data_IF_029396509759
#
_entry.id   IF_029396509759
#
_cell.length_a   1.000
_cell.length_b   1.000
_cell.length_c   1.000
_cell.angle_alpha   90.00
_cell.angle_beta   90.00
_cell.angle_gamma   90.00
#
_symmetry.space_group_name_H-M   'P 1'
#
loop_
_entity.id
_entity.type
_entity.pdbx_description
1 polymer ?
#
# COMPACT_ATOMS: atom_id res chain seq x y z
N UNK A 1 -16.54 -8.53 6.23
CA UNK A 1 -15.05 -8.42 5.47
C UNK A 1 -14.99 -10.10 5.74
N UNK A 2 -14.67 -10.65 4.57
CA UNK A 2 -14.19 -12.05 5.06
C UNK A 2 -12.61 -12.46 5.22
N UNK A 3 -12.41 -12.83 6.39
CA UNK A 3 -11.20 -13.41 7.18
C UNK A 3 -10.58 -14.55 6.66
N UNK A 4 -9.24 -14.94 6.14
CA UNK A 4 -8.85 -16.29 5.73
C UNK A 4 -8.20 -16.86 6.83
N UNK A 5 -7.95 -17.74 7.47
CA UNK A 5 -7.13 -18.21 8.54
C UNK A 5 -6.64 -19.74 8.43
N UNK A 6 -5.81 -20.47 8.37
CA UNK A 6 -4.99 -21.41 8.33
C UNK A 6 -5.68 -22.57 9.68
N UNK A 7 -6.17 -23.64 9.14
CA UNK A 7 -6.67 -24.81 10.55
C UNK A 7 -5.98 -25.89 10.21
N UNK A 8 -5.29 -26.20 11.17
CA UNK A 8 -4.70 -27.84 10.94
C UNK A 8 -5.78 -28.76 10.99
N UNK A 9 -5.83 -29.79 10.12
CA UNK A 9 -6.62 -30.86 9.95
C UNK A 9 -6.12 -31.91 9.98
N UNK A 10 -6.13 -33.18 10.36
CA UNK A 10 -5.56 -34.36 9.82
C UNK A 10 -5.22 -34.45 8.74
N UNK A 11 -3.89 -33.94 8.94
CA UNK A 11 -2.29 -33.64 8.57
C UNK A 11 -2.51 -33.04 7.05
N UNK A 12 -3.67 -32.23 7.07
CA UNK A 12 -3.88 -31.19 6.02
C UNK A 12 -4.19 -29.74 6.52
N UNK A 13 -3.64 -28.98 5.94
CA UNK A 13 -4.08 -27.01 6.14
C UNK A 13 -5.28 -26.90 5.63
N UNK A 14 -6.40 -26.37 6.34
CA UNK A 14 -7.55 -26.13 5.56
C UNK A 14 -7.28 -24.28 5.73
N UNK A 15 -7.91 -24.18 4.48
CA UNK A 15 -8.18 -22.41 4.63
C UNK A 15 -9.35 -22.31 4.50
N UNK A 16 -9.81 -21.97 6.23
CA UNK A 16 -11.04 -20.92 6.44
C UNK A 16 -11.49 -19.90 5.97
N UNK A 17 -12.90 -19.38 5.31
CA UNK A 17 -13.37 -18.17 5.39
C UNK A 17 -14.37 -17.81 6.76
N UNK A 18 -13.94 -16.52 7.50
CA UNK A 18 -14.50 -16.39 8.52
C UNK A 18 -14.79 -14.88 8.30
N UNK A 19 -16.74 -14.61 8.90
CA UNK A 19 -16.89 -13.34 8.22
C UNK A 19 -18.24 -13.55 9.35
N UNK A 20 -18.82 -11.94 9.67
CA UNK A 20 -20.00 -11.55 10.68
C UNK A 20 -20.93 -11.84 9.63
N UNK A 21 -22.24 -12.76 10.47
CA UNK A 21 -23.53 -12.57 9.40
C UNK A 21 -24.68 -12.32 10.63
N UNK A 22 -25.19 -11.38 10.64
CA UNK A 22 -26.46 -10.96 11.35
C UNK A 22 -25.66 -11.00 12.93
N UNK A 23 -24.28 -10.77 13.33
CA UNK A 23 -24.02 -10.23 14.69
C UNK A 23 -23.25 -11.51 15.11
N UNK A 24 -23.63 -13.06 14.46
CA UNK A 24 -23.22 -14.17 14.98
C UNK A 24 -21.39 -13.92 14.19
N UNK A 25 -20.47 -14.80 14.31
CA UNK A 25 -19.20 -15.35 13.72
C UNK A 25 -19.71 -16.77 13.10
N UNK A 26 -19.78 -16.54 11.49
CA UNK A 26 -19.78 -17.65 11.09
C UNK A 26 -18.34 -17.83 10.41
N UNK A 27 -18.09 -19.54 9.90
CA UNK A 27 -16.50 -20.33 9.26
C UNK A 27 -17.19 -21.11 8.29
N UNK A 28 -16.24 -21.16 7.16
CA UNK A 28 -16.91 -22.23 6.10
C UNK A 28 -15.54 -22.34 5.47
N UNK A 29 -15.31 -23.62 5.16
CA UNK A 29 -13.94 -24.07 4.51
C UNK A 29 -14.29 -24.23 2.76
N UNK A 30 -13.20 -23.10 2.75
CA UNK A 30 -12.55 -22.86 1.21
C UNK A 30 -12.27 -24.42 0.86
N UNK A 31 -11.18 -24.75 1.03
CA UNK A 31 -10.21 -26.03 0.56
C UNK A 31 -8.96 -26.29 1.53
N UNK A 32 -8.49 -27.28 0.90
CA UNK A 32 -7.63 -28.06 1.77
C UNK A 32 -6.33 -28.41 1.41
N UNK A 33 -4.98 -28.02 1.72
CA UNK A 33 -3.77 -28.04 1.13
C UNK A 33 -3.20 -29.00 2.13
N UNK A 34 -2.19 -29.63 1.14
CA UNK A 34 -0.79 -31.05 1.97
C UNK A 34 -0.12 -30.05 2.86
N UNK A 35 0.23 -28.71 2.80
CA UNK A 35 1.45 -27.94 4.14
C UNK A 35 0.58 -26.32 4.19
N UNK A 36 1.40 -26.05 5.49
CA UNK A 36 0.58 -25.16 5.39
C UNK A 36 1.53 -23.85 4.53
N UNK A 37 2.86 -24.25 3.89
CA UNK A 37 3.66 -23.78 3.23
C UNK A 37 2.91 -23.19 2.16
N UNK A 38 1.91 -24.16 1.63
CA UNK A 38 1.03 -23.37 0.06
C UNK A 38 -0.10 -23.36 0.62
N UNK A 39 -0.39 -22.90 2.21
CA UNK A 39 -1.79 -22.39 2.24
C UNK A 39 -1.25 -20.59 2.70
N UNK A 40 -0.27 -20.66 3.27
CA UNK A 40 0.04 -19.56 3.97
C UNK A 40 0.04 -18.12 2.71
N UNK A 41 0.59 -18.30 1.64
CA UNK A 41 0.77 -16.79 0.32
C UNK A 41 -0.83 -16.97 0.30
N UNK A 42 -1.64 -18.10 -0.12
CA UNK A 42 -3.14 -17.98 -0.37
C UNK A 42 -3.83 -17.34 0.41
N UNK A 43 -3.63 -18.13 2.08
CA UNK A 43 -4.98 -16.91 2.80
C UNK A 43 -3.85 -15.66 3.33
N UNK A 44 -2.83 -15.14 2.77
CA UNK A 44 -2.15 -13.93 2.55
C UNK A 44 -3.06 -13.05 1.69
N UNK A 45 -2.61 -13.00 0.34
CA UNK A 45 -3.28 -12.65 -0.79
C UNK A 45 -4.62 -12.56 -0.30
N UNK A 46 -5.83 -13.61 0.04
CA UNK A 46 -6.91 -13.32 -0.29
C UNK A 46 -7.20 -12.79 1.58
N UNK A 47 -6.78 -12.15 2.29
CA UNK A 47 -7.41 -11.44 3.22
C UNK A 47 -6.85 -9.95 2.67
N UNK A 48 -5.97 -9.67 1.98
CA UNK A 48 -5.74 -8.61 1.34
C UNK A 48 -6.54 -7.96 0.59
N UNK A 49 -6.92 -9.24 -0.60
CA UNK A 49 -8.17 -8.81 -1.19
C UNK A 49 -9.79 -8.62 -0.53
N UNK A 50 -9.89 -9.35 0.17
CA UNK A 50 -10.92 -8.76 1.02
C UNK A 50 -10.76 -7.74 1.63
N UNK A 51 -9.84 -6.95 2.15
CA UNK A 51 -9.81 -5.65 3.13
C UNK A 51 -9.90 -4.56 1.82
N UNK A 52 -9.28 -4.87 1.04
CA UNK A 52 -8.86 -3.98 -0.18
C UNK A 52 -10.15 -3.95 -1.29
N UNK A 53 -10.66 -4.81 -1.21
CA UNK A 53 -12.48 -4.79 -2.28
C UNK A 53 -13.45 -4.28 -1.47
N UNK A 54 -12.96 -4.53 0.29
CA UNK A 54 -14.61 -3.72 0.88
C UNK A 54 -14.20 -2.23 1.42
N UNK A 55 -13.23 -2.06 2.34
CA UNK A 55 -12.96 -0.61 2.37
C UNK A 55 -13.38 0.07 1.56
N UNK A 56 -13.13 0.40 0.58
CA UNK A 56 -13.74 1.58 -0.20
C UNK A 56 -15.02 1.69 -0.43
N UNK A 57 -15.93 0.62 -0.85
CA UNK A 57 -17.14 0.50 -0.44
C UNK A 57 -17.79 0.32 0.53
N UNK A 58 -17.14 0.43 1.52
CA UNK A 58 -17.77 0.65 3.44
C UNK A 58 -18.90 1.82 3.77
N UNK A 59 -20.29 1.08 4.05
CA UNK A 59 -21.48 2.03 4.49
C UNK A 59 -21.13 3.21 5.28
N UNK A 60 -19.89 2.66 6.16
CA UNK A 60 -19.28 3.75 7.10
C UNK A 60 -18.77 4.50 6.63
N UNK A 61 -18.26 4.78 5.72
CA UNK A 61 -17.83 6.08 4.80
C UNK A 61 -18.26 7.49 5.18
N UNK A 62 -18.08 7.85 6.11
CA UNK A 62 -18.26 9.62 6.73
C UNK A 62 -18.38 11.00 5.53
N UNK A 63 -17.73 10.37 4.35
CA UNK A 63 -17.85 11.49 3.58
C UNK A 63 -18.40 12.23 2.83
N UNK A 64 -18.47 13.68 3.11
CA UNK A 64 -20.23 14.72 2.62
C UNK A 64 -20.88 14.33 1.96
N UNK A 65 -20.73 12.83 1.17
CA UNK A 65 -21.57 12.32 -0.35
C UNK A 65 -21.09 10.64 -0.12
N UNK A 66 -22.88 10.37 1.17
CA UNK A 66 -22.80 8.70 0.95
C UNK A 66 -22.22 7.79 -0.02
N UNK A 67 -21.67 7.05 -0.14
CA UNK A 67 -22.50 5.40 -1.22
C UNK A 67 -22.18 5.88 -2.20
N UNK A 68 -23.42 6.77 -2.78
CA UNK A 68 -23.59 6.55 -4.26
C UNK A 68 -22.33 7.47 -5.14
N UNK A 69 -21.43 7.85 -4.49
CA UNK A 69 -20.26 8.79 -5.59
C UNK A 69 -18.86 7.61 -5.49
N UNK A 70 -18.77 6.85 -4.42
CA UNK A 70 -17.81 5.59 -5.06
C UNK A 70 -17.70 4.58 -6.04
N UNK A 71 -16.56 4.76 -6.68
CA UNK A 71 -16.56 3.81 -8.03
C UNK A 71 -16.49 2.09 -7.35
N UNK A 72 -17.34 1.30 -8.15
CA UNK A 72 -17.34 -0.04 -7.35
C UNK A 72 -16.98 -1.30 -8.51
N UNK A 73 -16.28 -0.70 -9.81
CA UNK A 73 -15.36 -1.32 -10.97
C UNK A 73 -14.38 -2.16 -10.39
N UNK A 74 -13.67 -1.99 -9.59
CA UNK A 74 -12.61 -2.26 -8.81
C UNK A 74 -13.25 -3.83 -7.92
N UNK A 75 -14.89 -4.08 -7.69
CA UNK A 75 -14.81 -5.27 -7.63
C UNK A 75 -15.23 -6.90 -8.70
N UNK A 76 -15.06 -5.89 -10.31
CA UNK A 76 -14.93 -6.78 -11.24
C UNK A 76 -13.61 -7.83 -11.36
N UNK A 77 -12.29 -6.72 -10.72
CA UNK A 77 -11.61 -7.70 -10.91
C UNK A 77 -10.88 -8.43 -9.68
N UNK A 78 -11.79 -8.54 -9.05
CA UNK A 78 -12.00 -10.20 -8.20
C UNK A 78 -12.13 -11.70 -9.17
N UNK A 79 -13.64 -11.32 -10.03
CA UNK A 79 -13.70 -12.52 -10.91
C UNK A 79 -12.85 -12.34 -12.51
N UNK A 80 -12.72 -11.33 -12.74
CA UNK A 80 -12.63 -10.65 -13.84
C UNK A 80 -11.05 -10.25 -14.50
N UNK A 81 -9.93 -11.42 -15.24
CA UNK A 81 -8.74 -11.43 -15.08
C UNK A 81 -8.17 -10.10 -15.99
N UNK A 82 -9.36 -9.70 -16.80
CA UNK A 82 -9.24 -8.86 -17.79
C UNK A 82 -9.55 -7.52 -17.43
N UNK A 83 -10.23 -7.08 -16.32
CA UNK A 83 -10.62 -6.01 -15.93
C UNK A 83 -9.66 -5.69 -14.83
N UNK A 84 -8.45 -6.24 -14.30
CA UNK A 84 -7.61 -6.09 -13.12
C UNK A 84 -6.30 -5.44 -13.96
N UNK A 85 -6.18 -4.90 -15.32
CA UNK A 85 -5.38 -3.86 -16.04
C UNK A 85 -6.13 -2.62 -15.01
N UNK A 86 -7.33 -2.84 -15.44
CA UNK A 86 -7.82 -1.41 -15.36
C UNK A 86 -7.68 -0.72 -13.71
N UNK A 87 -7.45 -1.69 -12.70
CA UNK A 87 -6.97 -0.94 -11.35
C UNK A 87 -5.81 -0.36 -11.60
N UNK A 88 -4.78 -0.34 -12.50
CA UNK A 88 -3.84 0.82 -13.02
C UNK A 88 -4.68 1.76 -13.47
N UNK A 89 -5.64 2.39 -13.81
CA UNK A 89 -6.04 3.18 -14.09
C UNK A 89 -7.36 3.96 -14.07
N UNK A 90 -6.97 5.08 -13.83
CA UNK A 90 -8.07 5.97 -12.94
C UNK A 90 -7.76 7.61 -11.78
N UNK A 91 -8.00 8.44 -11.57
CA UNK A 91 -7.62 9.20 -11.07
C UNK A 91 -8.80 9.58 -10.38
N UNK A 92 -9.74 8.96 -9.73
CA UNK A 92 -10.99 9.38 -8.55
C UNK A 92 -10.77 9.74 -7.58
N UNK A 93 -9.16 9.52 -6.45
CA UNK A 93 -9.12 10.34 -5.39
C UNK A 93 -7.89 9.70 -5.22
N UNK A 94 -6.44 10.13 -4.27
CA UNK A 94 -5.10 9.50 -4.23
C UNK A 94 -5.06 8.05 -3.09
N UNK A 95 -6.04 8.39 -2.46
CA UNK A 95 -6.58 7.09 -1.64
C UNK A 95 -7.39 5.85 -2.50
N UNK A 96 -8.23 6.47 -3.30
CA UNK A 96 -8.84 5.14 -3.79
C UNK A 96 -7.79 4.40 -5.25
N UNK A 97 -6.48 5.28 -5.46
CA UNK A 97 -6.15 4.99 -6.77
C UNK A 97 -4.52 4.29 -6.06
N UNK A 98 -4.54 4.17 -5.06
CA UNK A 98 -3.06 3.82 -3.92
C UNK A 98 -4.28 2.51 -3.28
N UNK A 99 -5.35 2.17 -2.82
CA UNK A 99 -6.11 0.98 -2.98
C UNK A 99 -5.92 -0.13 -4.12
N UNK A 100 -6.63 0.65 -5.71
CA UNK A 100 -6.29 -0.45 -6.54
C UNK A 100 -5.30 -1.10 -6.99
N UNK A 101 -4.35 -0.03 -6.88
CA UNK A 101 -2.88 -0.10 -7.03
C UNK A 101 -2.35 -1.86 -6.27
N UNK A 102 -2.97 -1.60 -4.76
CA UNK A 102 -2.44 -2.47 -3.95
C UNK A 102 -3.73 -3.79 -4.28
N UNK A 103 -4.85 -3.51 -4.69
CA UNK A 103 -5.57 -4.68 -4.99
C UNK A 103 -5.18 -5.51 -6.36
N UNK A 104 -4.65 -4.97 -6.95
CA UNK A 104 -3.97 -5.43 -8.02
C UNK A 104 -2.76 -6.05 -7.97
N UNK A 105 -1.69 -5.59 -6.92
CA UNK A 105 -0.67 -6.38 -6.00
C UNK A 105 -0.95 -8.10 -5.55
N UNK A 106 -2.47 -7.73 -5.08
CA UNK A 106 -2.97 -8.67 -4.34
C UNK A 106 -3.58 -9.68 -5.09
N UNK A 107 -4.31 -9.44 -5.89
CA UNK A 107 -4.34 -10.44 -6.84
C UNK A 107 -3.43 -11.18 -7.92
N UNK A 108 -2.52 -10.43 -7.79
CA UNK A 108 -1.25 -10.76 -8.67
C UNK A 108 -0.63 -12.03 -8.08
N UNK A 109 -0.02 -11.52 -6.72
CA UNK A 109 0.44 -12.79 -5.83
C UNK A 109 -0.38 -13.42 -5.24
N UNK A 110 -2.20 -13.32 -5.24
CA UNK A 110 -2.74 -14.84 -5.59
C UNK A 110 -2.54 -15.40 -7.11
N UNK A 111 -2.55 -15.43 -7.79
CA UNK A 111 -2.29 -15.99 -9.07
C UNK A 111 -1.21 -16.58 -8.82
N UNK A 112 0.10 -15.81 -8.38
CA UNK A 112 1.44 -16.64 -8.06
C UNK A 112 1.54 -17.68 -7.01
N UNK A 113 0.81 -17.75 -6.20
CA UNK A 113 0.69 -18.52 -5.52
C UNK A 113 -0.37 -19.56 -5.94
N UNK A 114 -1.52 -19.48 -6.14
CA UNK A 114 -2.07 -20.54 -7.44
C UNK A 114 -1.54 -21.23 -8.13
N UNK A 115 -0.57 -20.97 -8.78
CA UNK A 115 -0.15 -21.27 -9.65
C UNK A 115 0.66 -22.50 -9.47
N UNK A 116 1.52 -23.00 -8.47
CA UNK A 116 1.69 -24.07 -7.48
C UNK A 116 0.97 -24.90 -7.22
N UNK A 117 -0.28 -24.53 -6.95
CA UNK A 117 -1.43 -25.70 -6.09
C UNK A 117 -2.05 -26.17 -7.02
N UNK A 118 -2.70 -27.50 -6.46
CA UNK A 118 -3.36 -28.38 -7.50
C UNK A 118 -4.72 -27.57 -7.92
N UNK A 119 -5.09 -27.92 -9.17
CA UNK A 119 -6.20 -27.32 -10.09
C UNK A 119 -7.26 -27.48 -9.38
N UNK A 120 -8.31 -28.43 -8.09
CA UNK A 120 -9.30 -28.39 -7.43
C UNK A 120 -8.98 -27.02 -5.95
N UNK A 121 -8.06 -27.10 -5.78
CA UNK A 121 -7.91 -26.06 -4.78
C UNK A 121 -8.16 -24.61 -5.50
N UNK A 122 -7.36 -24.11 -6.98
CA UNK A 122 -7.38 -22.94 -7.68
C UNK A 122 -8.79 -22.48 -7.63
N UNK A 123 -9.54 -23.87 -8.44
CA UNK A 123 -11.13 -23.54 -8.58
C UNK A 123 -11.92 -24.05 -7.08
N UNK A 124 -11.95 -24.19 -6.29
CA UNK A 124 -12.01 -23.39 -4.85
C UNK A 124 -12.31 -22.18 -4.63
N UNK A 125 -10.55 -21.51 -4.72
CA UNK A 125 -10.69 -20.39 -4.63
C UNK A 125 -11.09 -19.18 -5.70
N UNK A 126 -11.30 -19.79 -7.08
CA UNK A 126 -11.81 -18.67 -7.99
C UNK A 126 -13.34 -19.02 -7.71
N UNK A 127 -14.16 -20.02 -7.57
CA UNK A 127 -15.16 -19.57 -6.86
C UNK A 127 -15.61 -18.64 -5.40
N UNK A 128 -14.39 -19.02 -4.50
CA UNK A 128 -14.59 -18.13 -3.21
C UNK A 128 -14.34 -16.46 -3.88
N UNK A 129 -13.83 -15.94 -4.91
CA UNK A 129 -13.51 -14.70 -4.79
C UNK A 129 -15.13 -14.32 -5.84
N UNK A 130 -16.00 -15.20 -6.43
CA UNK A 130 -17.05 -14.71 -7.26
C UNK A 130 -17.85 -15.07 -5.80
N UNK A 131 -17.76 -15.52 -4.83
CA UNK A 131 -18.70 -15.32 -3.86
C UNK A 131 -18.90 -14.19 -2.80
N UNK A 132 -17.21 -13.85 -2.56
CA UNK A 132 -16.95 -12.34 -2.05
C UNK A 132 -17.64 -10.85 -3.27
N UNK A 133 -17.17 -11.42 -4.69
CA UNK A 133 -17.21 -9.99 -5.31
C UNK A 133 -19.27 -10.22 -5.37
N UNK A 134 -19.66 -11.25 -5.47
CA UNK A 134 -21.54 -11.53 -5.77
C UNK A 134 -21.72 -10.64 -4.32
N UNK A 135 -21.55 -11.38 -2.91
CA UNK A 135 -22.21 -10.98 -1.90
C UNK A 135 -21.65 -9.55 -1.38
N UNK A 136 -20.35 -8.56 -1.82
CA UNK A 136 -20.57 -7.35 -1.80
C UNK A 136 -21.55 -6.51 -2.68
N UNK A 137 -21.43 -6.98 -3.72
CA UNK A 137 -22.47 -5.78 -4.79
C UNK A 137 -24.08 -6.10 -4.45
N UNK A 138 -24.30 -7.50 -4.39
CA UNK A 138 -25.64 -7.77 -3.50
C UNK A 138 -26.04 -6.60 -2.64
N UNK A 139 -25.01 -6.89 -1.40
CA UNK A 139 -24.98 -5.62 -0.62
C UNK A 139 -24.76 -4.56 -0.54
N UNK A 140 -24.13 -3.40 -1.80
CA UNK A 140 -24.11 -2.57 -2.20
C UNK A 140 -25.13 -1.94 -2.55
N UNK A 141 -26.58 -2.90 -3.67
CA UNK A 141 -27.35 -2.72 -4.41
C UNK A 141 -28.19 -2.56 -3.17
N UNK A 142 -28.40 -3.58 -2.45
CA UNK A 142 -29.63 -3.15 -1.14
C UNK A 142 -29.42 -1.90 -0.33
N UNK A 143 -28.19 -1.51 -0.09
CA UNK A 143 -27.82 -0.35 0.37
C UNK A 143 -28.75 0.82 -0.45
N UNK A 144 -27.89 1.03 -1.87
CA UNK A 144 -28.29 1.86 -2.97
C UNK A 144 -29.78 2.06 -2.79
N UNK A 145 -31.03 1.57 -2.81
CA UNK A 145 -31.97 1.22 -2.75
C UNK A 145 -32.76 1.64 -1.32
N UNK A 146 -32.36 2.10 -0.50
CA UNK A 146 -32.64 2.99 0.43
C UNK A 146 -33.52 2.07 1.47
N UNK A 147 -33.82 0.84 0.96
CA UNK A 147 -34.63 -0.33 1.38
C UNK A 147 -34.07 -0.77 3.07
N UNK A 148 -34.53 -0.60 4.52
CA UNK A 148 -34.23 -0.59 5.42
C UNK A 148 -33.82 -1.93 5.78
N UNK A 149 -32.27 -2.62 5.75
CA UNK A 149 -31.96 -3.74 5.71
C UNK A 149 -32.28 -4.53 6.62
N UNK A 150 -33.24 -5.54 6.61
CA UNK A 150 -33.33 -6.37 8.02
C UNK A 150 -31.89 -6.76 8.76
N UNK A 151 -32.34 -6.33 10.00
CA UNK A 151 -31.21 -6.32 11.14
C UNK A 151 -30.58 -7.60 11.21
N UNK A 152 -30.88 -8.61 10.43
CA UNK A 152 -30.74 -10.24 10.55
C UNK A 152 -29.79 -10.75 9.80
N UNK A 153 -29.34 -10.26 8.40
CA UNK A 153 -28.40 -10.29 7.08
C UNK A 153 -27.10 -9.57 6.87
N UNK A 154 -26.81 -8.69 8.00
CA UNK A 154 -25.68 -8.16 7.48
C UNK A 154 -24.23 -8.57 7.39
N UNK A 155 -23.28 -8.69 6.90
CA UNK A 155 -22.07 -8.53 7.02
C UNK A 155 -21.32 -7.39 7.98
N UNK A 156 -21.25 -7.64 9.08
CA UNK A 156 -20.31 -6.45 9.79
C UNK A 156 -19.43 -6.35 9.28
N UNK A 157 -19.28 -4.62 8.77
CA UNK A 157 -18.02 -4.06 8.30
C UNK A 157 -17.19 -3.45 9.07
N UNK A 158 -16.51 -3.72 10.08
CA UNK A 158 -15.94 -3.42 11.15
C UNK A 158 -15.22 -2.33 10.86
N UNK A 159 -15.26 -1.53 10.93
CA UNK A 159 -14.18 -0.14 11.01
C UNK A 159 -13.03 0.41 11.67
N UNK A 160 -13.19 0.25 12.95
CA UNK A 160 -12.58 0.08 14.19
C UNK A 160 -11.37 -0.41 14.46
N UNK A 161 -11.99 -1.75 14.21
CA UNK A 161 -11.34 -3.20 14.30
C UNK A 161 -11.49 -4.33 12.86
N UNK A 162 -10.65 -3.58 11.82
CA UNK A 162 -10.81 -4.81 11.16
C UNK A 162 -10.23 -6.24 11.75
N UNK A 163 -11.20 -7.25 11.81
CA UNK A 163 -10.26 -8.30 13.22
C UNK A 163 -9.34 -9.21 12.67
N UNK A 164 -8.68 -9.00 11.93
CA UNK A 164 -7.51 -9.10 11.54
C UNK A 164 -6.03 -7.64 10.85
N UNK A 165 -5.12 -7.68 11.45
CA UNK A 165 -4.35 -6.84 10.65
C UNK A 165 -3.00 -7.93 9.76
N UNK A 166 -3.68 -7.83 8.34
CA UNK A 166 -2.65 -9.09 7.19
C UNK A 166 -1.40 -8.26 7.45
N UNK A 167 -0.49 -9.22 8.12
CA UNK A 167 0.75 -9.12 8.27
C UNK A 167 1.05 -7.59 8.72
N UNK A 168 0.63 -7.19 9.79
CA UNK A 168 1.04 -5.96 10.58
C UNK A 168 -0.19 -5.11 10.45
N UNK A 169 -1.11 -5.38 9.53
CA UNK A 169 -1.86 -4.21 9.03
C UNK A 169 -1.56 -3.25 7.57
N UNK A 170 -2.24 -2.93 6.58
CA UNK A 170 -1.85 -2.01 5.69
C UNK A 170 -1.83 -0.72 6.34
N UNK A 171 -0.98 0.19 6.33
CA UNK A 171 -1.12 1.49 7.13
C UNK A 171 -1.83 2.32 5.77
N UNK A 172 -1.66 2.06 4.87
CA UNK A 172 -2.71 2.87 3.63
C UNK A 172 -4.16 2.80 3.76
N UNK A 173 -4.76 1.52 4.57
CA UNK A 173 -6.00 1.39 4.57
C UNK A 173 -6.43 2.24 6.24
N UNK A 174 -5.62 2.43 6.82
CA UNK A 174 -5.42 3.53 8.34
C UNK A 174 -6.42 4.68 8.01
N UNK A 175 -7.57 5.13 9.46
CA UNK A 175 -8.24 6.39 8.99
C UNK A 175 -7.47 7.65 9.09
N UNK A 176 -6.23 7.60 9.68
CA UNK A 176 -5.00 8.37 9.32
C UNK A 176 -4.28 8.56 8.39
N UNK A 177 -4.54 7.56 7.30
CA UNK A 177 -3.44 7.61 6.01
C UNK A 177 -4.60 8.23 5.35
N UNK A 178 -5.87 7.73 5.50
CA UNK A 178 -7.07 8.25 4.67
C UNK A 178 -6.94 9.62 4.63
N UNK A 179 -7.26 10.39 5.93
CA UNK A 179 -7.53 11.61 6.00
C UNK A 179 -6.25 12.76 6.02
N UNK A 180 -4.97 11.87 5.97
CA UNK A 180 -3.91 12.64 5.10
C UNK A 180 -3.72 13.10 3.43
N UNK A 181 -4.61 12.11 2.64
CA UNK A 181 -4.38 11.50 1.71
C UNK A 181 -5.55 12.80 1.27
N UNK A 182 -6.88 12.86 1.96
CA UNK A 182 -7.81 13.53 1.55
C UNK A 182 -7.12 14.97 1.62
N UNK A 183 -6.89 15.58 2.52
CA UNK A 183 -5.73 16.76 3.10
C UNK A 183 -4.71 16.87 1.77
N UNK A 184 -4.31 16.00 1.00
CA UNK A 184 -2.78 16.53 0.20
C UNK A 184 -4.20 16.64 -1.35
N UNK A 185 -5.08 16.16 -1.07
CA UNK A 185 -6.29 16.55 -2.23
C UNK A 185 -7.34 17.61 -2.17
N UNK A 186 -6.82 18.13 -1.43
CA UNK A 186 -8.56 19.36 -0.90
C UNK A 186 -7.77 20.60 -1.66
N UNK A 187 -8.56 20.75 -2.61
CA UNK A 187 -8.52 22.46 -3.55
C UNK A 187 -7.82 21.63 -5.10
N UNK A 188 -7.31 20.27 -5.03
CA UNK A 188 -6.82 19.68 -6.98
C UNK A 188 -7.83 20.21 -7.52
N UNK A 189 -7.23 20.44 -8.63
CA UNK A 189 -7.77 20.20 -10.17
C UNK A 189 -7.65 18.78 -10.24
N UNK A 190 -8.76 18.24 -11.15
CA UNK A 190 -8.55 16.82 -12.11
C UNK A 190 -7.64 16.43 -12.41
N UNK A 191 -6.95 17.84 -13.25
CA UNK A 191 -5.11 17.20 -13.92
C UNK A 191 -4.73 17.35 -12.56
N UNK A 192 -4.78 18.13 -11.54
CA UNK A 192 -3.30 17.59 -10.36
C UNK A 192 -3.51 16.77 -9.71
N UNK A 193 -5.07 16.25 -9.62
CA UNK A 193 -5.38 14.63 -8.70
C UNK A 193 -4.66 13.64 -10.09
N UNK A 194 -4.62 13.92 -11.21
CA UNK A 194 -4.52 13.00 -12.14
C UNK A 194 -2.68 12.56 -11.81
N UNK A 195 -2.19 13.46 -11.82
CA UNK A 195 -0.52 13.84 -12.11
C UNK A 195 -0.33 13.49 -10.22
N UNK A 196 -0.95 13.27 -9.54
CA UNK A 196 -0.68 13.53 -7.94
C UNK A 196 -0.81 11.96 -8.09
N UNK A 197 -2.22 11.29 -8.68
CA UNK A 197 -1.82 10.15 -8.37
C UNK A 197 -1.12 8.88 -9.45
N UNK A 198 -0.18 9.48 -10.31
CA UNK A 198 0.37 8.83 -11.62
C UNK A 198 1.73 8.97 -10.61
N UNK A 199 1.99 9.89 -9.87
CA UNK A 199 3.30 10.14 -9.37
C UNK A 199 2.90 9.14 -8.17
N UNK A 200 2.00 8.91 -7.57
CA UNK A 200 1.96 8.01 -5.90
C UNK A 200 1.33 6.69 -6.60
N UNK A 201 1.70 6.79 -7.59
CA UNK A 201 1.49 4.93 -8.18
C UNK A 201 3.55 4.72 -8.38
N UNK A 202 4.23 5.29 -8.76
CA UNK A 202 5.28 5.37 -9.27
C UNK A 202 5.92 5.24 -7.81
N UNK A 203 5.61 5.70 -6.97
CA UNK A 203 6.25 5.79 -5.54
C UNK A 203 6.15 4.55 -4.76
N UNK A 204 5.13 3.85 -4.71
CA UNK A 204 3.98 2.68 -4.41
C UNK A 204 5.12 1.46 -4.70
N UNK A 205 4.68 1.97 -6.38
CA UNK A 205 5.33 0.29 -7.13
C UNK A 205 7.07 0.25 -6.96
N UNK A 206 8.09 1.69 -6.62
CA UNK A 206 9.31 1.56 -6.49
C UNK A 206 9.66 0.93 -5.18
N UNK A 207 9.02 1.15 -4.49
CA UNK A 207 9.11 0.57 -2.55
C UNK A 207 8.87 -0.98 -2.47
N UNK A 208 7.11 -1.14 -2.70
CA UNK A 208 6.98 -2.69 -2.95
C UNK A 208 8.28 -3.72 -3.78
N UNK A 209 8.78 -3.00 -5.27
CA UNK A 209 9.77 -3.67 -5.71
C UNK A 209 10.63 -3.88 -4.95
N UNK A 210 11.19 -3.07 -4.03
CA UNK A 210 12.50 -2.69 -3.18
C UNK A 210 12.63 -4.05 -2.00
N UNK A 211 13.84 -4.32 -1.70
CA UNK A 211 13.75 -5.29 -0.69
C UNK A 211 13.99 -4.35 0.73
N UNK A 212 14.03 -3.74 0.43
CA UNK A 212 13.60 -2.23 1.48
C UNK A 212 12.33 -2.83 2.13
N UNK A 213 11.27 -2.34 1.44
CA UNK A 213 10.17 -2.97 2.10
C UNK A 213 9.94 -4.16 2.72
N UNK A 214 10.59 -5.42 2.78
CA UNK A 214 10.72 -7.01 3.19
C UNK A 214 11.85 -6.65 4.58
N UNK A 215 12.77 -6.18 4.55
CA UNK A 215 14.07 -5.46 5.30
C UNK A 215 13.84 -4.68 6.62
N UNK A 216 12.96 -3.97 6.26
CA UNK A 216 12.90 -2.94 7.71
C UNK A 216 13.62 -1.46 7.04
N UNK A 217 14.17 -1.63 6.59
CA UNK A 217 15.23 -0.24 6.33
C UNK A 217 15.03 0.68 5.70
N UNK A 218 13.63 0.47 5.01
CA UNK A 218 12.61 1.24 4.58
C UNK A 218 11.32 1.46 4.90
N UNK A 219 10.59 2.88 5.16
CA UNK A 219 9.03 2.84 5.40
C UNK A 219 8.51 3.52 4.43
N UNK A 220 7.75 3.21 3.80
CA UNK A 220 6.48 4.27 3.12
C UNK A 220 6.01 5.09 3.98
N UNK A 221 6.01 6.05 4.04
CA UNK A 221 4.71 6.92 5.07
C UNK A 221 4.04 7.84 3.87
N UNK A 222 3.02 6.95 4.35
CA UNK A 222 1.44 7.82 4.13
C UNK A 222 0.83 8.87 4.67
N UNK A 223 1.48 9.68 5.46
CA UNK A 223 1.42 11.12 5.74
C UNK A 223 2.34 11.80 5.37
N UNK A 224 3.37 11.62 5.01
CA UNK A 224 4.32 12.55 3.81
C UNK A 224 4.23 11.32 2.51
N UNK A 225 3.96 11.49 1.51
CA UNK A 225 4.07 10.59 0.04
C UNK A 225 5.53 10.76 -0.09
N UNK A 226 6.12 9.63 0.81
CA UNK A 226 7.61 9.38 0.84
C UNK A 226 8.48 7.97 0.89
N UNK A 227 8.62 7.69 0.35
CA UNK A 227 10.12 6.48 0.34
C UNK A 227 10.79 6.85 1.58
N UNK A 228 10.94 6.40 3.22
CA UNK A 228 12.12 6.77 3.79
C UNK A 228 12.92 5.33 3.48
N UNK A 229 14.37 6.06 3.72
CA UNK A 229 15.60 4.76 3.93
C UNK A 229 16.47 5.14 4.53
N UNK A 230 16.61 4.41 5.83
CA UNK A 230 17.62 4.56 6.92
C UNK A 230 18.32 3.56 7.01
N UNK A 231 19.71 2.99 6.39
CA UNK A 231 20.74 2.19 6.76
C UNK A 231 20.61 2.58 7.97
N UNK A 232 21.51 1.25 8.93
CA UNK A 232 22.12 1.67 10.25
C UNK A 232 23.10 2.15 10.08
N UNK A 233 24.11 3.57 10.04
CA UNK A 233 24.62 3.92 9.82
C UNK A 233 25.14 5.03 10.75
N UNK A 234 26.41 4.85 10.77
CA UNK A 234 27.24 5.95 11.82
C UNK A 234 27.51 7.34 12.23
N UNK A 235 26.29 7.63 10.72
CA UNK A 235 27.02 9.17 10.47
C UNK A 235 25.65 9.64 10.52
N UNK A 236 24.26 9.00 11.10
CA UNK A 236 23.07 9.51 10.94
C UNK A 236 22.45 10.12 9.90
N UNK A 237 22.99 9.42 9.09
CA UNK A 237 22.12 9.99 7.49
C UNK A 237 21.07 8.90 7.21
N UNK A 238 20.40 9.85 6.15
CA UNK A 238 18.97 9.13 5.65
C UNK A 238 18.62 9.79 4.64
N UNK A 239 18.20 8.33 3.61
CA UNK A 239 17.32 9.17 2.21
C UNK A 239 15.51 8.74 2.08
N UNK A 240 15.65 9.58 1.48
CA UNK A 240 14.09 10.27 1.04
C UNK A 240 13.94 10.36 -0.45
N UNK A 241 13.21 9.54 -0.87
CA UNK A 241 12.32 9.51 -2.39
C UNK A 241 11.02 10.54 -1.97
N UNK A 242 11.05 11.54 -2.52
CA UNK A 242 9.64 12.07 -2.85
C UNK A 242 9.12 13.15 -4.03
N UNK A 243 7.18 12.66 -4.18
CA UNK A 243 6.83 13.06 -5.15
C UNK A 243 6.58 14.51 -5.11
N UNK A 244 6.30 15.01 -6.48
CA UNK A 244 6.52 16.57 -5.94
C UNK A 244 4.65 16.63 -5.68
N UNK A 245 5.00 17.89 -4.83
CA UNK A 245 3.41 18.75 -4.14
C UNK A 245 2.39 19.05 -5.49
N UNK A 246 0.95 18.40 -4.64
CA UNK A 246 0.36 18.03 -6.05
C UNK A 246 0.05 19.80 -6.08
N UNK A 247 -0.53 20.28 -5.60
CA UNK A 247 -1.31 21.87 -4.78
C UNK A 247 0.04 22.84 -6.37
N UNK A 248 1.24 22.78 -6.44
CA UNK A 248 1.52 23.16 -7.30
C UNK A 248 2.51 24.81 -6.27
N UNK A 249 2.49 24.63 -5.04
CA UNK A 249 2.91 25.57 -3.94
C UNK A 249 4.62 25.14 -3.91
N UNK A 250 5.23 24.23 -4.11
CA UNK A 250 6.19 23.47 -4.35
C UNK A 250 6.69 23.54 -5.50
N UNK A 251 8.14 22.81 -5.99
CA UNK A 251 9.03 22.93 -7.08
C UNK A 251 8.64 22.14 -8.42
N UNK A 252 7.06 21.89 -7.80
CA UNK A 252 6.97 20.63 -9.36
C UNK A 252 7.41 20.00 -9.44
N UNK A 253 8.18 19.40 -9.15
CA UNK A 253 9.46 18.29 -9.27
C UNK A 253 9.97 16.98 -7.78
N UNK A 254 10.11 15.76 -8.73
CA UNK A 254 10.74 15.08 -7.91
C UNK A 254 11.91 15.05 -7.39
N UNK A 255 12.13 14.65 -5.62
CA UNK A 255 12.80 14.93 -5.05
C UNK A 255 13.90 13.54 -4.54
N UNK A 256 15.13 13.10 -4.82
CA UNK A 256 15.67 12.58 -3.89
C UNK A 256 16.76 12.65 -3.14
N UNK A 257 16.23 12.94 -1.62
CA UNK A 257 17.57 14.13 -0.83
C UNK A 257 18.22 12.71 0.12
N UNK A 258 19.37 13.23 0.37
CA UNK A 258 20.23 12.83 1.54
C UNK A 258 20.06 13.56 2.22
N UNK A 259 19.62 13.00 3.51
CA UNK A 259 19.46 14.40 4.72
C UNK A 259 20.05 13.59 6.04
N UNK A 260 20.55 14.51 7.08
CA UNK A 260 21.71 14.29 8.23
C UNK A 260 19.82 14.11 9.63
N UNK A 261 19.98 13.10 10.04
CA UNK A 261 19.30 13.32 11.63
C UNK A 261 20.23 14.83 11.70
N UNK A 262 19.24 16.04 12.71
CA UNK A 262 19.52 17.01 13.67
C UNK A 262 18.65 16.58 15.24
N UNK A 263 19.22 16.32 16.25
CA UNK A 263 18.21 16.73 17.23
C UNK A 263 17.36 17.50 17.43
N UNK A 264 16.04 17.00 18.01
CA UNK A 264 15.21 18.21 18.32
C UNK A 264 15.23 19.57 19.33
N UNK A 265 15.88 18.72 19.98
CA UNK A 265 16.72 19.36 21.67
C UNK A 265 18.07 19.53 21.86
N UNK A 266 18.83 20.50 21.44
CA UNK A 266 20.17 20.02 21.16
C UNK A 266 20.54 19.83 23.00
N UNK A 267 19.90 19.30 23.97
CA UNK A 267 20.42 19.28 25.00
C UNK A 267 19.65 17.50 25.48
N UNK A 268 19.19 16.47 23.81
CA UNK A 268 18.91 15.40 24.24
C UNK A 268 20.30 14.43 23.75
N UNK A 269 20.82 13.69 24.77
CA UNK A 269 22.17 13.49 25.14
C UNK A 269 22.57 11.56 24.70
N UNK A 270 21.49 11.04 23.56
CA UNK A 270 21.84 9.61 22.97
C UNK A 270 21.19 9.49 21.59
N UNK A 271 21.45 8.12 20.69
CA UNK A 271 21.16 7.63 19.81
C UNK A 271 19.66 7.15 20.04
N UNK A 272 19.47 6.74 21.61
CA UNK A 272 18.15 6.23 21.58
C UNK A 272 16.99 7.53 21.78
N UNK A 273 17.48 8.94 21.89
CA UNK A 273 16.69 9.69 22.71
C UNK A 273 16.16 10.65 21.05
N UNK A 274 16.66 10.45 19.99
CA UNK A 274 16.23 11.03 18.93
C UNK A 274 15.05 10.75 18.79
N UNK A 275 14.18 11.62 18.57
CA UNK A 275 12.39 11.74 18.30
C UNK A 275 11.71 11.99 17.07
N UNK A 276 12.26 12.69 16.71
CA UNK A 276 12.00 12.61 14.97
C UNK A 276 12.78 13.24 13.51
N UNK A 277 12.88 12.73 12.80
CA UNK A 277 14.18 12.67 11.30
C UNK A 277 13.41 14.14 10.57
N UNK A 278 13.90 14.90 11.84
CA UNK A 278 14.60 16.81 11.18
C UNK A 278 15.78 16.63 10.91
N UNK A 279 15.73 17.34 9.47
CA UNK A 279 17.13 17.39 9.18
C UNK A 279 17.07 18.04 7.82
N UNK A 280 17.96 19.12 7.71
CA UNK A 280 18.31 20.11 6.54
C UNK A 280 18.91 18.93 5.27
N UNK A 281 18.64 18.63 3.82
CA UNK A 281 18.56 18.07 3.03
C UNK A 281 20.58 18.55 2.69
N UNK A 282 21.03 17.76 3.24
CA UNK A 282 22.84 17.55 2.72
C UNK A 282 23.29 17.60 1.17
N UNK A 283 22.29 16.75 0.53
CA UNK A 283 22.57 16.65 -0.87
C UNK A 283 20.66 16.75 -1.59
N UNK A 284 20.91 16.94 -3.00
CA UNK A 284 19.28 16.86 -4.11
C UNK A 284 19.46 16.69 -4.78
N UNK A 285 18.94 15.31 -5.38
CA UNK A 285 18.80 15.16 -6.81
C UNK A 285 17.44 15.68 -7.59
N UNK A 286 17.58 16.89 -8.06
CA UNK A 286 15.95 17.35 -8.60
C UNK A 286 15.56 16.40 -10.10
N UNK A 287 14.51 15.81 -9.86
CA UNK A 287 13.84 15.32 -11.34
C UNK A 287 12.61 16.26 -12.36
N UNK A 288 13.16 16.66 -13.33
CA UNK A 288 12.07 17.62 -14.02
C UNK A 288 11.20 16.44 -14.84
N UNK A 289 11.65 15.18 -14.97
CA UNK A 289 10.98 14.22 -15.27
C UNK A 289 10.34 12.92 -14.26
N UNK A 290 9.62 12.29 -14.65
CA UNK A 290 9.16 11.48 -13.69
C UNK A 290 9.65 10.15 -13.57
N UNK A 291 10.72 9.60 -12.52
CA UNK A 291 11.19 8.83 -12.71
C UNK A 291 10.87 7.53 -12.94
N UNK A 292 11.55 6.33 -13.26
CA UNK A 292 11.15 4.98 -13.68
C UNK A 292 10.83 4.13 -12.09
N UNK A 293 9.57 3.40 -11.50
CA UNK A 293 9.84 2.56 -10.73
C UNK A 293 10.91 2.21 -10.33
N UNK A 294 11.61 1.34 -11.31
CA UNK A 294 12.73 0.26 -11.27
C UNK A 294 14.27 1.10 -11.28
N UNK A 295 14.05 2.69 -10.85
CA UNK A 295 15.49 3.21 -10.84
C UNK A 295 14.93 3.93 -9.62
N UNK A 296 14.27 3.56 -8.86
CA UNK A 296 14.10 4.18 -7.43
C UNK A 296 14.43 2.66 -6.62
N UNK A 297 13.34 1.65 -7.13
CA UNK A 297 13.92 0.31 -6.40
C UNK A 297 15.40 0.20 -6.96
N UNK A 298 15.97 0.18 -8.10
CA UNK A 298 17.63 -0.22 -8.03
C UNK A 298 18.43 1.16 -6.78
N UNK A 299 17.75 1.56 -6.36
CA UNK A 299 18.32 2.48 -5.48
C UNK A 299 18.69 2.30 -4.12
N UNK A 300 17.26 1.89 -3.81
CA UNK A 300 16.88 1.24 -2.41
C UNK A 300 17.40 0.19 -1.94
N UNK A 301 17.36 -0.98 -3.36
CA UNK A 301 18.13 -2.31 -3.29
C UNK A 301 19.70 -1.88 -2.60
N UNK A 302 20.29 -0.75 -3.56
CA UNK A 302 22.00 -0.18 -3.32
C UNK A 302 21.88 -0.31 -2.13
N UNK A 303 21.35 0.64 -1.82
CA UNK A 303 21.37 1.20 -0.12
C UNK A 303 20.94 0.24 1.12
N UNK A 304 20.18 -0.93 0.51
CA UNK A 304 19.87 -2.37 1.57
C UNK A 304 21.24 -3.15 1.12
N UNK A 305 21.82 -3.46 0.26
CA UNK A 305 23.02 -4.30 0.21
C UNK A 305 24.22 -3.52 0.78
N UNK A 306 24.79 -2.08 0.56
CA UNK A 306 25.75 -1.76 0.39
C UNK A 306 25.39 -0.10 1.65
N UNK A 307 24.72 -0.30 2.75
CA UNK A 307 24.79 0.85 3.87
C UNK A 307 25.60 1.99 3.93
N UNK A 308 27.05 1.41 3.23
CA UNK A 308 28.24 2.65 3.47
C UNK A 308 28.11 3.50 2.03
N UNK A 309 27.51 3.07 1.22
CA UNK A 309 26.78 4.10 -0.03
C UNK A 309 26.34 5.41 0.13
N UNK A 310 25.75 5.83 1.15
CA UNK A 310 24.95 6.29 1.78
C UNK A 310 25.88 8.01 2.23
N UNK A 311 27.28 8.00 2.98
CA UNK A 311 28.06 8.63 3.06
C UNK A 311 28.56 8.68 2.13
N UNK A 312 29.04 8.20 0.90
CA UNK A 312 29.84 8.28 -0.01
C UNK A 312 28.82 9.53 -0.96
N UNK A 313 27.94 9.11 -1.30
CA UNK A 313 26.38 9.66 -2.05
C UNK A 313 26.51 10.79 -1.23
N UNK A 314 26.48 11.14 -0.37
CA UNK A 314 26.31 12.37 0.43
C UNK A 314 27.32 13.17 0.54
N UNK A 315 28.84 13.12 -0.10
CA UNK A 315 29.73 14.01 -0.38
C UNK A 315 29.84 14.22 -1.86
N UNK A 316 29.16 13.41 -2.78
CA UNK A 316 28.92 13.90 -4.21
C UNK A 316 28.66 15.35 -4.55
N UNK A 317 29.50 15.77 -5.65
CA UNK A 317 29.44 17.13 -6.32
C UNK A 317 28.10 17.32 -7.58
N UNK A 318 27.55 18.61 -6.85
CA UNK A 318 26.81 19.05 -7.88
C UNK A 318 27.44 18.96 -9.34
N UNK A 319 26.05 18.02 -10.69
CA UNK A 319 26.64 17.78 -11.80
C UNK A 319 26.90 16.97 -11.77
N UNK A 320 27.44 15.66 -11.25
CA UNK A 320 27.57 14.18 -10.78
C UNK A 320 26.68 13.58 -10.62
N UNK A 321 26.39 12.73 -10.88
CA UNK A 321 25.59 11.15 -10.21
C UNK A 321 25.89 10.28 -9.22
N UNK A 322 25.35 10.14 -8.50
CA UNK A 322 25.28 9.46 -7.34
C UNK A 322 25.90 8.28 -7.49
N UNK A 323 26.53 7.87 -7.04
CA UNK A 323 27.38 6.16 -7.74
C UNK A 323 27.08 5.11 -7.48
N UNK A 324 26.95 4.69 -9.06
CA UNK A 324 25.81 3.40 -9.33
C UNK A 324 24.43 3.57 -9.96
N UNK A 325 23.81 5.12 -9.96
CA UNK A 325 22.57 5.45 -10.16
C UNK A 325 23.05 6.31 -11.31
N UNK A 326 22.12 6.46 -12.15
CA UNK A 326 21.68 7.58 -12.84
C UNK A 326 21.42 9.52 -12.44
N UNK A 327 21.46 9.30 -10.92
CA UNK A 327 20.53 10.21 -9.89
C UNK A 327 21.23 11.63 -10.17
N UNK A 328 21.30 12.52 -10.64
CA UNK A 328 22.35 13.67 -10.78
C UNK A 328 22.51 15.09 -9.54
N UNK A 329 22.98 15.11 -8.90
CA UNK A 329 22.92 15.95 -7.84
C UNK A 329 22.60 17.53 -8.56
N UNK A 330 21.45 18.36 -7.94
CA UNK A 330 21.29 19.46 -8.50
C UNK A 330 22.01 20.49 -7.31
N UNK A 331 21.77 19.84 -5.93
CA UNK A 331 21.82 21.04 -4.48
C UNK A 331 22.53 20.25 -3.88
N UNK A 332 23.87 20.76 -3.32
CA UNK A 332 24.40 20.24 -2.13
C UNK A 332 24.45 21.51 -1.04
N UNK A 333 23.81 21.43 0.28
CA UNK A 333 24.27 22.02 1.60
C UNK A 333 25.30 21.71 2.71
N UNK A 334 26.30 21.46 2.74
CA UNK A 334 27.25 21.28 3.84
C UNK A 334 27.90 21.91 4.72
#
# INVERSE_FOLDING_TARGET
MTIYCQHANRGKTQILAVYRNGGDVESSTVTSLDSPDLAAPVVDALNRISALATVPVSIFDERERRVASYPTDHLAALTDRAARADLLSGAHSLWYESVCLELHQALADLDDALAVVPQPVRVAVEAELETEARELRDALDEHSEAIPSPEGNRRSWDHEQPFVPYGGGSPLLSTAAREQLDREEEGLTAEQRADAVASLRVLITAFEQSPAAGAGSGVFSVEYPEIFAEPDSADHLFLTVRVPEPDGEGTGVWCIEICRWEPDDPDEEGEDEYSSATGEPVLECRLTAVPRPDAISDLLSRLVAEPELLPVWAETEVGDPLVGTKFVVTTVNR
#
